data_IF_641799916755
#
_entry.id   IF_641799916755
#
_cell.length_a   1.000
_cell.length_b   1.000
_cell.length_c   1.000
_cell.angle_alpha   90.00
_cell.angle_beta   90.00
_cell.angle_gamma   90.00
#
_symmetry.space_group_name_H-M   'P 1'
#
loop_
_entity.id
_entity.type
_entity.pdbx_description
1 polymer ?
#
# COMPACT_ATOMS: atom_id res chain seq x y z
N UNK A 1 4.13 31.06 -8.88
CA UNK A 1 4.04 30.15 -7.83
C UNK A 1 4.81 28.99 -8.52
N UNK A 2 6.02 29.12 -8.35
CA UNK A 2 6.58 27.89 -8.72
C UNK A 2 6.21 26.28 -8.27
N UNK A 3 5.68 25.73 -8.90
CA UNK A 3 5.02 24.03 -8.55
C UNK A 3 6.57 23.41 -8.87
N UNK A 4 7.43 23.01 -7.73
CA UNK A 4 8.28 22.03 -8.05
C UNK A 4 7.84 21.08 -8.33
N UNK A 5 7.76 20.31 -9.58
CA UNK A 5 7.65 19.49 -10.44
C UNK A 5 8.72 18.39 -10.01
N UNK A 6 8.38 17.41 -9.37
CA UNK A 6 9.37 17.10 -8.67
C UNK A 6 9.59 15.58 -10.09
N UNK A 7 11.24 15.82 -10.51
CA UNK A 7 11.25 14.79 -12.09
C UNK A 7 12.51 14.28 -11.14
N UNK A 8 11.81 12.93 -11.35
CA UNK A 8 13.13 11.46 -11.43
C UNK A 8 14.48 11.66 -12.43
N UNK A 9 14.23 12.06 -13.19
CA UNK A 9 15.01 11.91 -14.45
C UNK A 9 14.65 13.36 -15.62
N UNK A 10 15.81 14.06 -15.92
CA UNK A 10 15.55 15.03 -16.93
C UNK A 10 15.45 14.72 -18.28
N UNK A 11 14.90 15.29 -18.97
CA UNK A 11 14.85 14.81 -20.99
C UNK A 11 15.83 14.58 -21.06
N UNK A 12 17.13 14.81 -21.16
CA UNK A 12 18.65 14.05 -21.14
C UNK A 12 18.70 12.93 -21.00
N UNK A 13 18.86 12.52 -19.82
CA UNK A 13 18.99 11.47 -19.11
C UNK A 13 17.69 10.33 -19.66
N UNK A 14 16.18 10.60 -19.89
CA UNK A 14 15.66 10.27 -21.03
C UNK A 14 16.10 10.10 -22.30
N UNK A 15 16.35 10.64 -22.90
CA UNK A 15 16.82 10.27 -24.17
C UNK A 15 18.28 9.40 -24.20
N UNK A 16 19.16 9.51 -23.57
CA UNK A 16 20.31 8.95 -23.37
C UNK A 16 20.51 7.97 -22.89
N UNK A 17 19.20 7.36 -22.18
CA UNK A 17 19.16 6.01 -21.47
C UNK A 17 18.25 4.96 -22.65
N UNK A 18 17.80 5.60 -23.63
CA UNK A 18 17.00 5.01 -24.37
C UNK A 18 17.69 5.23 -25.80
N UNK A 19 18.52 5.65 -25.94
CA UNK A 19 19.61 5.96 -27.77
C UNK A 19 19.61 5.14 -28.16
N UNK A 20 19.83 3.52 -27.75
CA UNK A 20 20.49 2.66 -28.21
C UNK A 20 19.12 1.67 -28.38
N UNK A 21 17.90 2.22 -28.10
CA UNK A 21 17.02 1.73 -29.28
C UNK A 21 16.33 2.44 -30.25
N UNK A 22 16.51 1.72 -31.16
CA UNK A 22 16.22 2.85 -32.40
C UNK A 22 14.83 2.23 -32.91
N UNK A 23 14.26 2.63 -33.60
CA UNK A 23 13.47 2.22 -35.15
C UNK A 23 13.30 2.86 -36.49
N UNK A 24 13.24 2.12 -37.13
CA UNK A 24 13.58 2.77 -38.74
C UNK A 24 11.83 3.09 -39.58
N UNK A 25 11.93 4.73 -39.45
CA UNK A 25 10.83 5.50 -39.75
C UNK A 25 11.27 5.51 -41.35
N UNK A 26 9.58 6.17 -42.09
CA UNK A 26 10.44 6.68 -43.00
C UNK A 26 10.34 8.03 -42.85
N UNK A 27 11.01 8.94 -43.74
CA UNK A 27 10.93 10.23 -43.67
C UNK A 27 11.57 10.57 -45.08
N UNK A 28 10.83 11.47 -45.52
CA UNK A 28 11.12 12.05 -46.99
C UNK A 28 11.73 11.36 -47.66
N UNK A 29 10.96 10.32 -47.64
CA UNK A 29 10.91 8.85 -48.83
C UNK A 29 12.22 8.07 -48.54
N UNK A 30 13.08 8.35 -47.54
CA UNK A 30 14.24 7.29 -46.99
C UNK A 30 13.98 6.75 -45.38
N UNK A 31 14.36 5.83 -45.31
CA UNK A 31 14.66 5.07 -44.39
C UNK A 31 16.01 5.09 -43.62
N UNK A 32 14.95 5.79 -41.97
CA UNK A 32 15.95 6.31 -41.54
C UNK A 32 16.24 6.09 -39.67
N UNK A 33 17.13 5.51 -39.05
CA UNK A 33 16.83 5.12 -37.69
C UNK A 33 16.96 5.91 -36.63
N UNK A 34 15.45 5.77 -35.79
CA UNK A 34 15.23 7.35 -34.72
C UNK A 34 15.44 7.05 -33.80
N UNK A 35 16.47 7.03 -32.62
CA UNK A 35 16.04 6.49 -31.31
C UNK A 35 14.32 6.24 -30.90
N UNK A 36 13.82 5.56 -30.07
CA UNK A 36 12.22 5.13 -29.43
C UNK A 36 12.06 6.27 -28.88
N UNK A 37 12.94 7.22 -27.73
CA UNK A 37 12.48 8.12 -27.16
C UNK A 37 12.57 9.39 -27.58
N UNK A 38 13.24 9.52 -28.99
CA UNK A 38 12.71 11.00 -29.54
C UNK A 38 11.34 10.57 -30.47
N UNK A 39 11.33 9.83 -30.75
CA UNK A 39 9.61 9.15 -31.51
C UNK A 39 8.94 9.74 -30.09
N UNK A 40 8.60 8.96 -29.14
CA UNK A 40 8.03 8.77 -27.71
C UNK A 40 7.59 10.72 -27.88
N UNK A 41 8.84 11.43 -27.51
CA UNK A 41 8.53 12.68 -27.09
C UNK A 41 8.46 13.63 -28.16
N UNK A 42 8.60 13.31 -29.26
CA UNK A 42 7.92 14.40 -30.43
C UNK A 42 6.20 13.54 -30.62
N UNK A 43 5.95 12.57 -30.21
CA UNK A 43 4.68 12.35 -30.25
C UNK A 43 3.16 13.32 -29.81
N UNK A 44 2.26 13.45 -30.65
CA UNK A 44 1.38 13.68 -30.09
C UNK A 44 0.09 13.40 -29.32
N UNK A 45 0.25 11.93 -29.39
CA UNK A 45 -0.19 10.62 -28.24
C UNK A 45 0.50 10.57 -26.92
N UNK A 46 1.87 10.89 -27.14
CA UNK A 46 2.53 11.16 -25.61
C UNK A 46 1.35 10.92 -24.67
N UNK A 47 1.63 10.40 -23.39
CA UNK A 47 1.05 10.14 -22.49
C UNK A 47 1.67 11.35 -21.56
N UNK A 48 1.12 12.55 -21.01
CA UNK A 48 1.76 13.52 -20.12
C UNK A 48 1.28 13.41 -18.93
N UNK A 49 2.06 13.55 -17.95
CA UNK A 49 1.08 13.42 -16.53
C UNK A 49 1.51 14.68 -15.70
N UNK A 50 1.83 16.25 -16.10
CA UNK A 50 1.93 17.59 -15.97
C UNK A 50 1.62 17.70 -14.25
N UNK A 51 0.57 17.07 -13.77
CA UNK A 51 0.32 16.95 -12.09
C UNK A 51 1.11 16.12 -11.37
N UNK A 52 2.29 15.49 -12.20
CA UNK A 52 3.25 14.12 -10.99
C UNK A 52 2.09 12.87 -10.96
N UNK A 53 2.94 12.25 -9.93
CA UNK A 53 2.12 10.67 -9.63
C UNK A 53 1.49 11.08 -8.56
N UNK A 54 1.05 9.77 -8.24
CA UNK A 54 -0.33 9.32 -7.50
C UNK A 54 -0.18 8.13 -7.02
N UNK A 55 -0.51 7.80 -5.85
CA UNK A 55 -0.54 6.19 -5.36
C UNK A 55 -2.07 6.62 -4.97
N UNK A 56 -3.21 5.87 -6.02
CA UNK A 56 -4.75 5.67 -6.11
C UNK A 56 -4.69 4.58 -5.89
N UNK A 57 -4.71 3.25 -5.11
CA UNK A 57 -5.37 2.26 -5.86
C UNK A 57 -6.83 2.01 -5.20
N UNK A 58 -7.45 1.41 -6.93
CA UNK A 58 -8.56 1.27 -6.80
C UNK A 58 -9.09 0.20 -7.43
N UNK A 59 -10.48 -0.14 -7.67
CA UNK A 59 -10.92 -0.97 -8.87
C UNK A 59 -10.91 -0.72 -9.89
N UNK A 60 -10.48 -1.34 -11.20
CA UNK A 60 -10.81 -1.13 -12.74
C UNK A 60 -9.71 -0.53 -12.99
N UNK A 61 -9.76 0.55 -14.06
CA UNK A 61 -8.86 1.41 -14.55
C UNK A 61 -8.54 2.37 -13.36
N UNK A 62 -7.18 2.76 -13.38
CA UNK A 62 -6.49 3.37 -12.94
C UNK A 62 -6.31 4.76 -13.34
N UNK A 63 -6.64 5.58 -14.43
CA UNK A 63 -6.20 6.47 -14.94
C UNK A 63 -7.33 7.57 -14.60
N UNK A 64 -7.46 8.49 -13.58
CA UNK A 64 -8.25 9.27 -13.06
C UNK A 64 -8.43 10.40 -14.34
N UNK A 65 -7.61 10.66 -15.11
CA UNK A 65 -7.85 11.73 -16.19
C UNK A 65 -7.47 13.31 -15.37
N UNK A 66 -6.85 13.11 -14.39
CA UNK A 66 -6.56 14.05 -13.62
C UNK A 66 -5.02 14.72 -13.61
N UNK A 67 -4.69 14.55 -15.04
CA UNK A 67 -3.12 14.74 -15.09
C UNK A 67 -2.15 13.94 -14.03
N UNK A 68 -2.52 13.13 -13.13
CA UNK A 68 -1.23 12.61 -12.31
C UNK A 68 -1.43 10.81 -13.18
N UNK A 69 -0.04 10.54 -13.12
CA UNK A 69 0.21 9.12 -13.46
C UNK A 69 -0.13 8.37 -11.77
N UNK A 70 -1.15 7.30 -11.95
CA UNK A 70 -1.41 6.52 -11.04
C UNK A 70 0.22 5.37 -11.16
N UNK A 71 0.17 5.33 -9.73
CA UNK A 71 1.69 4.39 -9.49
C UNK A 71 0.64 2.68 -8.82
N UNK A 72 -0.35 2.81 -8.86
CA UNK A 72 -0.95 1.64 -8.37
C UNK A 72 -1.00 0.76 -9.67
N UNK A 73 -0.26 -0.38 -9.61
CA UNK A 73 -0.68 -1.36 -10.53
C UNK A 73 -1.14 -2.86 -10.04
N UNK A 74 -2.57 -2.69 -9.13
CA UNK A 74 -3.40 -3.82 -8.90
C UNK A 74 -2.66 -4.23 -7.57
N UNK A 75 -4.06 -5.42 -7.11
CA UNK A 75 -3.68 -6.34 -6.75
C UNK A 75 -2.40 -7.37 -6.99
N UNK A 76 -1.63 -7.95 -6.33
CA UNK A 76 -0.72 -9.30 -6.20
C UNK A 76 -1.13 -10.37 -6.74
N UNK A 77 -2.75 -10.42 -7.38
CA UNK A 77 -3.04 -11.42 -7.89
C UNK A 77 -4.42 -11.36 -8.84
N UNK A 78 -4.77 -11.67 -9.79
CA UNK A 78 -5.86 -11.33 -11.13
C UNK A 78 -7.15 -11.96 -10.36
N UNK A 79 -8.14 -11.30 -10.16
CA UNK A 79 -9.07 -11.77 -9.38
C UNK A 79 -10.17 -12.96 -10.62
N UNK A 80 -10.77 -13.63 -10.10
CA UNK A 80 -11.55 -15.05 -10.67
C UNK A 80 -12.40 -15.05 -9.77
N UNK A 81 -13.76 -15.82 -10.60
CA UNK A 81 -14.47 -16.33 -9.80
C UNK A 81 -14.22 -17.43 -8.39
N UNK A 82 -14.58 -17.77 -7.60
CA UNK A 82 -14.44 -18.07 -6.46
C UNK A 82 -15.20 -19.35 -6.43
N UNK A 83 -13.93 -20.37 -5.65
CA UNK A 83 -14.77 -21.65 -5.35
C UNK A 83 -14.34 -21.77 -4.05
N UNK A 84 -15.99 -22.28 -3.20
CA UNK A 84 -15.72 -22.09 -1.90
C UNK A 84 -14.90 -23.28 -1.50
N UNK A 85 -15.36 -24.45 -1.69
CA UNK A 85 -14.20 -25.38 -1.36
C UNK A 85 -12.79 -25.45 -1.24
N UNK A 86 -12.06 -24.16 -2.38
CA UNK A 86 -10.83 -24.11 -2.04
C UNK A 86 -10.59 -23.02 -1.08
N UNK A 87 -11.49 -21.67 -0.36
CA UNK A 87 -11.39 -20.89 -0.08
C UNK A 87 -11.61 -21.21 1.69
N UNK A 88 -12.38 -22.25 1.76
CA UNK A 88 -12.59 -23.22 2.95
C UNK A 88 -11.69 -22.97 4.12
N UNK A 89 -10.62 -23.72 4.10
CA UNK A 89 -9.41 -23.58 4.72
C UNK A 89 -8.59 -22.61 5.20
N UNK A 90 -9.10 -21.80 4.48
CA UNK A 90 -9.00 -19.75 5.28
C UNK A 90 -10.12 -19.75 5.99
N UNK A 91 -11.18 -19.79 5.46
CA UNK A 91 -12.59 -19.48 6.42
C UNK A 91 -12.48 -19.90 7.59
N UNK A 92 -12.20 -21.33 7.70
CA UNK A 92 -12.25 -22.10 8.97
C UNK A 92 -10.49 -21.22 9.70
N UNK A 93 -9.69 -21.11 9.12
CA UNK A 93 -8.45 -20.91 9.95
C UNK A 93 -9.11 -19.43 10.17
N UNK A 94 -9.79 -18.42 9.56
CA UNK A 94 -10.18 -17.48 10.16
C UNK A 94 -11.18 -17.67 11.52
N UNK A 95 -11.90 -18.04 11.23
CA UNK A 95 -13.15 -18.90 12.32
C UNK A 95 -12.28 -19.05 14.09
N UNK A 96 -11.91 -20.27 13.56
CA UNK A 96 -11.47 -21.32 14.50
C UNK A 96 -9.78 -20.32 15.29
N UNK A 97 -8.86 -20.28 14.33
CA UNK A 97 -7.36 -19.73 14.53
C UNK A 97 -7.54 -18.51 15.21
N UNK A 98 -8.40 -17.79 14.38
CA UNK A 98 -7.79 -15.71 14.51
C UNK A 98 -9.20 -15.10 15.23
N UNK A 99 -9.97 -15.78 15.22
CA UNK A 99 -11.23 -15.66 16.25
C UNK A 99 -11.74 -16.65 17.26
N UNK A 100 -11.01 -17.46 17.39
CA UNK A 100 -11.14 -18.06 18.31
C UNK A 100 -12.26 -18.82 18.37
N UNK A 101 -13.21 -19.59 17.17
CA UNK A 101 -14.05 -19.38 17.17
C UNK A 101 -16.15 -18.77 17.09
N UNK A 102 -15.17 -17.74 17.66
CA UNK A 102 -16.20 -16.38 17.57
C UNK A 102 -16.53 -16.07 16.80
N UNK A 103 -17.82 -16.32 16.27
CA UNK A 103 -18.77 -15.63 14.97
C UNK A 103 -19.02 -14.09 14.82
N UNK A 104 -19.18 -13.78 15.65
CA UNK A 104 -19.45 -12.14 15.61
C UNK A 104 -17.98 -11.59 15.18
N UNK A 105 -16.88 -11.67 15.73
CA UNK A 105 -15.61 -11.85 15.26
C UNK A 105 -14.93 -12.13 14.18
N UNK A 106 -15.31 -13.12 13.51
CA UNK A 106 -15.11 -14.04 12.54
C UNK A 106 -15.91 -12.90 11.08
N UNK A 107 -17.31 -12.48 11.55
CA UNK A 107 -17.97 -11.43 10.84
C UNK A 107 -17.36 -10.10 10.52
N UNK A 108 -16.73 -9.74 11.86
CA UNK A 108 -15.98 -8.68 12.02
C UNK A 108 -14.72 -8.21 11.05
N UNK A 109 -14.07 -9.37 11.08
CA UNK A 109 -12.92 -9.64 10.31
C UNK A 109 -12.63 -9.48 8.89
N UNK A 110 -13.69 -10.51 8.59
CA UNK A 110 -14.25 -10.38 7.28
C UNK A 110 -14.65 -9.50 6.44
N UNK A 111 -15.88 -8.79 7.00
CA UNK A 111 -16.45 -7.10 6.99
C UNK A 111 -14.89 -6.29 6.66
N UNK A 112 -13.75 -6.10 7.83
CA UNK A 112 -12.99 -5.46 7.41
C UNK A 112 -11.94 -5.96 6.46
N UNK A 113 -11.67 -7.37 6.17
CA UNK A 113 -11.01 -7.70 5.14
C UNK A 113 -11.99 -7.53 3.35
N UNK A 114 -12.72 -7.36 3.56
CA UNK A 114 -14.05 -7.11 2.38
C UNK A 114 -13.47 -5.64 1.78
N UNK A 115 -14.28 -5.08 3.16
CA UNK A 115 -14.14 -3.64 2.94
C UNK A 115 -12.69 -3.08 2.22
N UNK A 116 -11.99 -3.78 2.24
CA UNK A 116 -10.39 -2.96 2.29
C UNK A 116 -9.98 -3.52 0.45
N UNK A 117 -10.33 -4.52 0.28
CA UNK A 117 -10.31 -5.17 -1.07
C UNK A 117 -11.61 -4.58 -2.20
N UNK A 118 -12.27 -4.08 -1.22
CA UNK A 118 -13.81 -3.09 -1.89
C UNK A 118 -13.00 -1.92 -2.40
N UNK A 119 -12.55 -1.31 -1.47
CA UNK A 119 -12.52 0.17 -0.93
C UNK A 119 -11.30 0.36 -1.14
N UNK A 120 -9.99 -0.40 -1.86
CA UNK A 120 -8.65 -0.07 -0.97
C UNK A 120 -8.00 1.23 -1.13
N UNK A 121 -8.73 2.92 -1.67
CA UNK A 121 -8.22 3.85 -1.48
C UNK A 121 -8.53 4.77 -0.12
N UNK A 122 -9.34 3.45 0.47
CA UNK A 122 -10.31 4.28 1.89
C UNK A 122 -9.86 3.98 2.88
N UNK A 123 -8.60 3.93 4.49
CA UNK A 123 -7.65 4.13 4.81
C UNK A 123 -8.84 2.98 5.56
N UNK A 124 -8.64 2.01 6.34
CA UNK A 124 -10.05 0.67 7.45
C UNK A 124 -10.33 1.58 8.34
N UNK A 125 -9.71 2.85 8.83
CA UNK A 125 -10.23 3.30 9.76
C UNK A 125 -9.96 2.58 11.28
N UNK A 126 -9.91 1.48 11.20
CA UNK A 126 -9.63 0.79 12.40
C UNK A 126 -8.34 -0.71 12.04
N UNK A 127 -7.21 -0.50 13.04
CA UNK A 127 -6.49 -1.93 12.78
C UNK A 127 -6.76 -3.11 13.65
N UNK A 128 -6.65 -3.98 13.53
CA UNK A 128 -6.77 -5.38 14.06
C UNK A 128 -5.24 -5.89 14.26
N UNK A 129 -5.66 -6.50 16.23
CA UNK A 129 -4.53 -6.76 16.61
C UNK A 129 -5.02 -7.95 17.15
N UNK A 130 -4.37 -8.97 16.80
CA UNK A 130 -4.15 -10.30 17.01
C UNK A 130 -3.20 -11.02 18.09
N UNK A 131 -3.66 -11.37 19.19
CA UNK A 131 -2.96 -11.34 20.42
C UNK A 131 -2.72 -13.35 20.62
N UNK A 132 -1.29 -13.75 21.25
CA UNK A 132 -2.03 -15.05 21.24
C UNK A 132 -0.15 -15.43 21.41
N UNK A 133 0.05 -16.43 21.61
CA UNK A 133 1.06 -17.32 21.99
C UNK A 133 2.11 -17.60 20.65
N UNK A 134 3.69 -17.57 21.23
CA UNK A 134 4.26 -17.86 19.37
C UNK A 134 4.03 -19.50 19.02
N UNK A 135 3.80 -19.10 17.46
CA UNK A 135 3.36 -19.69 16.60
C UNK A 135 1.61 -20.44 16.79
N UNK A 136 1.07 -19.62 17.58
CA UNK A 136 -0.64 -19.92 17.34
C UNK A 136 -0.89 -19.61 15.49
N UNK A 137 0.17 -18.82 14.48
CA UNK A 137 -0.72 -18.82 13.28
C UNK A 137 -0.89 -17.59 13.04
N UNK A 138 -1.15 -16.67 14.16
CA UNK A 138 -1.06 -15.29 13.99
C UNK A 138 -0.44 -14.25 12.95
N UNK A 139 0.69 -14.52 12.43
CA UNK A 139 1.10 -13.97 11.58
C UNK A 139 1.06 -14.47 10.00
N UNK A 140 0.40 -15.51 9.78
CA UNK A 140 0.11 -16.37 8.94
C UNK A 140 -1.00 -15.41 8.01
N UNK A 141 -2.27 -14.80 8.85
CA UNK A 141 -3.46 -13.92 8.15
C UNK A 141 -2.72 -13.05 7.43
N UNK A 142 -1.83 -12.07 8.17
CA UNK A 142 -1.24 -10.88 7.73
C UNK A 142 0.18 -11.53 6.42
N UNK A 143 0.72 -11.95 6.50
CA UNK A 143 1.07 -13.19 5.51
C UNK A 143 0.50 -12.67 4.03
N UNK A 144 -0.81 -14.04 4.44
CA UNK A 144 -1.61 -13.98 3.07
C UNK A 144 -2.32 -12.81 2.69
N UNK A 145 -2.51 -11.25 3.33
CA UNK A 145 -3.17 -9.70 3.02
C UNK A 145 -2.02 -9.30 2.55
N UNK A 146 -0.96 -9.47 2.84
CA UNK A 146 0.35 -8.77 2.09
C UNK A 146 0.36 -9.44 0.90
N UNK A 147 0.32 -10.76 0.52
CA UNK A 147 0.59 -11.10 -0.77
C UNK A 147 -0.29 -10.47 -1.35
N UNK A 148 -1.60 -11.05 -1.12
CA UNK A 148 -2.50 -10.67 -1.85
C UNK A 148 -2.75 -8.89 -2.76
N UNK A 149 -2.19 -8.10 -1.70
CA UNK A 149 -1.78 -6.70 -1.73
C UNK A 149 -0.62 -6.51 -2.73
N UNK A 150 -0.05 -7.55 -3.08
CA UNK A 150 0.99 -6.99 -4.14
C UNK A 150 2.09 -6.14 -3.68
N UNK A 151 2.56 -5.73 -4.73
CA UNK A 151 3.48 -4.38 -4.38
C UNK A 151 3.41 -3.15 -3.15
N UNK A 152 1.71 -3.29 -2.94
CA UNK A 152 1.71 -2.16 -1.77
C UNK A 152 1.16 -3.20 -0.18
N UNK A 153 1.57 -4.44 -0.23
CA UNK A 153 1.28 -5.12 0.78
C UNK A 153 2.65 -5.00 1.18
N UNK A 154 2.52 -4.79 2.94
CA UNK A 154 4.11 -4.55 3.54
C UNK A 154 4.02 -5.58 4.52
N UNK A 155 5.34 -5.90 5.29
CA UNK A 155 5.18 -6.66 6.52
C UNK A 155 6.33 -6.20 6.98
N UNK A 156 6.46 -5.73 8.33
CA UNK A 156 7.21 -5.04 9.32
C UNK A 156 7.46 -5.66 10.38
N UNK A 157 8.27 -6.28 10.53
CA UNK A 157 9.23 -6.78 11.68
C UNK A 157 9.59 -6.26 13.07
N UNK A 158 10.10 -4.64 12.99
CA UNK A 158 10.68 -3.93 13.65
C UNK A 158 9.76 -2.53 13.94
N UNK A 159 9.20 -2.51 14.75
CA UNK A 159 8.02 -0.89 14.93
C UNK A 159 8.61 0.22 14.97
N UNK A 160 10.14 0.24 14.81
CA UNK A 160 10.86 1.63 14.46
C UNK A 160 10.78 2.00 13.15
N UNK A 161 10.22 0.52 11.74
CA UNK A 161 10.02 1.03 10.62
C UNK A 161 8.59 1.43 10.35
N UNK A 162 8.25 1.57 11.39
CA UNK A 162 6.60 1.87 11.62
C UNK A 162 6.33 3.59 11.65
N UNK A 163 7.42 4.01 13.24
CA UNK A 163 7.33 5.19 13.89
C UNK A 163 8.71 5.96 13.49
N UNK A 164 9.28 5.35 13.01
CA UNK A 164 10.85 6.23 12.61
C UNK A 164 10.31 7.54 11.76
N UNK A 165 11.70 8.24 11.75
CA UNK A 165 11.67 9.76 10.98
C UNK A 165 11.01 9.40 9.84
N UNK A 166 12.29 8.24 9.10
CA UNK A 166 11.96 7.94 7.36
C UNK A 166 10.88 7.12 7.30
N UNK A 167 9.57 7.62 6.49
CA UNK A 167 8.55 6.64 5.93
C UNK A 167 8.12 6.72 4.35
N UNK A 168 9.32 6.81 3.37
CA UNK A 168 8.92 6.70 2.30
C UNK A 168 7.90 5.22 2.18
N UNK A 169 8.46 4.16 2.55
CA UNK A 169 7.99 3.21 2.53
C UNK A 169 6.03 3.11 2.70
N UNK A 170 5.72 3.91 2.78
CA UNK A 170 3.93 3.72 3.01
C UNK A 170 3.88 4.48 1.80
N UNK A 171 4.79 5.48 0.86
CA UNK A 171 4.15 5.91 0.04
C UNK A 171 3.01 5.54 -1.27
N UNK A 172 3.53 3.99 -1.27
CA UNK A 172 2.67 3.33 -2.09
C UNK A 172 2.18 1.98 -1.16
N UNK A 173 2.09 1.90 -0.30
CA UNK A 173 1.49 1.04 0.56
C UNK A 173 0.24 1.01 1.11
N UNK A 174 -0.83 0.29 0.72
CA UNK A 174 -2.21 0.07 1.08
C UNK A 174 -2.75 -0.54 2.07
N UNK A 175 -2.03 -2.03 2.16
CA UNK A 175 -1.88 -3.25 3.52
C UNK A 175 -0.27 -3.00 4.00
N UNK A 176 -0.57 -3.06 5.38
CA UNK A 176 0.54 -3.47 6.65
C UNK A 176 0.28 -4.23 7.36
N UNK A 177 0.93 -5.41 7.58
CA UNK A 177 0.74 -6.06 8.58
C UNK A 177 2.38 -6.10 9.89
N UNK A 178 1.88 -5.37 11.25
CA UNK A 178 3.47 -5.27 12.20
C UNK A 178 3.42 -6.76 12.86
N UNK A 179 4.77 -7.60 12.62
CA UNK A 179 4.80 -8.63 13.47
C UNK A 179 5.44 -7.86 15.08
N UNK A 180 5.18 -8.62 15.70
CA UNK A 180 6.05 -8.39 16.86
C UNK A 180 5.98 -6.76 17.28
N UNK A 181 5.36 -6.40 16.91
CA UNK A 181 4.57 -4.75 17.00
C UNK A 181 4.42 -4.14 18.11
N UNK A 182 5.49 -4.32 19.18
CA UNK A 182 5.05 -4.06 20.41
C UNK A 182 5.55 -2.86 21.02
N UNK A 183 4.61 -1.83 21.58
CA UNK A 183 5.15 -0.32 21.39
C UNK A 183 5.05 -0.19 22.92
N UNK A 184 5.82 -0.76 23.88
CA UNK A 184 6.14 -1.26 25.36
C UNK A 184 6.03 0.11 25.89
N UNK A 185 5.07 1.68 26.06
CA UNK A 185 5.72 2.63 27.50
C UNK A 185 5.67 3.37 26.14
N UNK A 186 6.30 3.24 24.93
CA UNK A 186 6.65 4.55 23.73
C UNK A 186 4.95 5.10 23.61
N UNK A 187 4.88 6.51 24.19
CA UNK A 187 3.86 6.80 23.42
C UNK A 187 3.77 7.66 22.51
N UNK A 188 5.09 7.95 22.12
CA UNK A 188 4.88 8.64 20.46
C UNK A 188 5.02 7.82 19.28
N UNK A 189 5.30 7.04 19.45
CA UNK A 189 4.86 5.72 18.46
C UNK A 189 3.21 4.92 18.28
N UNK A 190 2.88 4.87 19.93
CA UNK A 190 1.40 4.61 19.84
C UNK A 190 0.42 5.95 18.92
N UNK A 191 0.77 7.17 19.11
CA UNK A 191 0.04 8.18 18.82
C UNK A 191 0.12 8.28 17.26
N UNK A 192 1.08 7.80 17.11
CA UNK A 192 1.72 7.70 15.18
C UNK A 192 0.98 6.82 14.59
N UNK A 193 1.17 5.63 15.47
CA UNK A 193 0.16 4.47 14.71
C UNK A 193 -1.50 4.61 15.22
N UNK A 194 -1.93 5.58 16.01
CA UNK A 194 -3.43 5.81 15.88
C UNK A 194 -3.74 6.74 14.79
N UNK A 195 -2.72 7.63 14.23
CA UNK A 195 -2.74 8.28 12.96
C UNK A 195 -2.90 7.89 11.87
N UNK A 196 -2.18 6.95 11.55
CA UNK A 196 -1.84 5.74 10.50
C UNK A 196 -3.19 5.16 10.92
N UNK A 197 -3.62 5.07 11.23
CA UNK A 197 -5.22 3.81 11.44
C UNK A 197 -6.32 5.03 10.90
N UNK A 198 -6.31 6.13 11.22
CA UNK A 198 -7.48 6.91 10.77
C UNK A 198 -8.18 8.01 9.91
N UNK A 199 -6.35 8.67 9.87
CA UNK A 199 -6.41 10.17 9.39
C UNK A 199 -6.57 9.47 7.47
N UNK A 200 -6.48 10.47 7.29
CA UNK A 200 -6.92 10.59 5.91
C UNK A 200 -5.95 10.73 4.72
N UNK A 201 -4.40 11.31 5.67
CA UNK A 201 -3.71 12.11 4.73
C UNK A 201 -2.24 11.52 5.43
N UNK A 202 -1.33 11.36 5.50
CA UNK A 202 0.49 11.10 6.11
C UNK A 202 1.09 11.90 5.32
N UNK A 203 2.07 12.31 6.42
CA UNK A 203 2.92 13.05 5.55
C UNK A 203 4.57 11.78 5.56
N UNK A 204 4.86 12.20 4.40
CA UNK A 204 5.90 11.56 4.03
C UNK A 204 7.25 11.85 3.77
N UNK A 205 7.72 11.96 5.01
CA UNK A 205 9.76 12.58 4.85
C UNK A 205 10.64 11.59 4.34
N UNK A 206 10.86 11.63 3.50
CA UNK A 206 12.32 11.17 2.72
C UNK A 206 13.75 11.82 3.52
N UNK A 207 15.11 10.94 3.09
CA UNK A 207 16.16 10.95 3.60
C UNK A 207 16.58 12.14 2.44
N UNK A 208 16.81 13.41 2.76
CA UNK A 208 17.28 14.70 2.04
C UNK A 208 16.47 14.94 0.91
N UNK A 209 14.68 14.86 1.70
CA UNK A 209 13.60 15.52 0.06
C UNK A 209 12.99 15.89 1.75
N UNK A 210 12.00 17.22 1.02
CA UNK A 210 11.02 17.86 1.37
C UNK A 210 9.85 17.37 1.76
N UNK A 211 9.61 17.09 3.12
CA UNK A 211 7.89 16.18 3.27
C UNK A 211 6.94 16.47 2.38
N UNK A 212 6.08 15.48 1.87
CA UNK A 212 5.46 15.22 1.24
C UNK A 212 4.02 15.01 1.74
N UNK A 213 2.78 15.57 1.37
CA UNK A 213 1.51 14.85 1.60
C UNK A 213 0.68 13.95 1.31
N UNK A 214 0.28 13.19 1.38
CA UNK A 214 0.08 12.16 0.30
C UNK A 214 -1.53 11.20 0.80
N UNK A 215 -2.06 10.89 0.19
CA UNK A 215 -3.54 9.80 0.49
C UNK A 215 -3.04 8.71 1.53
N UNK A 216 -3.77 8.84 2.97
CA UNK A 216 -3.78 7.20 3.53
C UNK A 216 -5.01 6.55 2.74
N UNK A 217 -3.87 4.69 2.46
CA UNK A 217 -4.94 4.20 2.46
C UNK A 217 -5.00 2.83 2.93
N UNK A 218 -4.09 2.68 4.47
CA UNK A 218 -3.59 1.97 4.83
C UNK A 218 -4.88 0.73 5.42
N UNK A 219 -4.31 -0.57 5.15
CA UNK A 219 -5.23 -1.43 6.41
C UNK A 219 -4.31 -1.41 6.93
N UNK A 220 -4.05 -1.95 8.26
CA UNK A 220 -3.15 -2.45 9.67
C UNK A 220 -3.78 -3.45 10.36
N UNK A 221 -2.80 -4.44 10.45
CA UNK A 221 -2.73 -5.51 11.16
C UNK A 221 -1.55 -5.79 11.88
N UNK A 222 -1.89 -6.22 13.24
CA UNK A 222 -0.80 -6.24 14.14
C UNK A 222 -0.72 -7.38 14.77
N UNK A 223 0.68 -7.88 15.07
CA UNK A 223 0.32 -9.27 15.80
C UNK A 223 1.44 -9.22 16.95
N UNK A 224 1.16 -9.85 18.02
CA UNK A 224 2.19 -9.24 19.27
C UNK A 224 1.74 -10.84 20.18
N UNK A 225 2.95 -10.91 21.20
CA UNK A 225 2.96 -12.23 21.85
C UNK A 225 2.50 -11.64 23.28
N UNK A 226 2.51 -10.26 23.54
CA UNK A 226 2.28 -9.53 25.10
C UNK A 226 0.76 -9.44 24.91
N UNK A 227 0.07 -9.50 26.19
CA UNK A 227 -1.39 -9.06 26.06
C UNK A 227 -1.34 -7.01 26.25
N UNK A 228 -0.03 -6.93 26.28
CA UNK A 228 0.05 -5.22 26.10
C UNK A 228 0.46 -4.19 25.09
N UNK A 229 -0.05 -4.97 23.76
CA UNK A 229 -0.02 -3.85 22.30
C UNK A 229 0.08 -2.69 22.13
N UNK A 230 -1.59 -2.47 22.84
CA UNK A 230 -1.69 -1.38 23.13
C UNK A 230 -2.50 -0.47 23.89
N UNK A 231 -1.83 0.63 24.85
CA UNK A 231 -3.10 1.13 25.78
C UNK A 231 -4.13 1.44 24.89
N UNK A 232 -5.32 0.72 25.44
CA UNK A 232 -6.54 1.29 24.94
C UNK A 232 -7.07 1.77 26.10
N UNK A 233 -7.86 3.40 25.99
CA UNK A 233 -8.45 3.98 27.13
C UNK A 233 -9.90 2.58 26.53
N UNK A 234 -10.96 2.68 27.38
CA UNK A 234 -12.66 2.01 27.22
C UNK A 234 -13.19 2.90 25.71
N UNK A 235 -12.50 4.29 25.83
CA UNK A 235 -13.84 5.23 24.39
C UNK A 235 -13.02 4.59 23.23
N UNK A 236 -12.00 3.93 23.14
CA UNK A 236 -10.96 3.71 21.73
C UNK A 236 -11.32 3.13 20.70
N UNK A 237 -12.01 3.17 19.25
CA UNK A 237 -12.73 3.10 18.63
C UNK A 237 -11.50 2.14 17.32
N UNK A 238 -10.53 2.41 17.51
CA UNK A 238 -9.27 2.71 16.30
C UNK A 238 -8.46 0.75 16.37
N UNK A 239 -8.75 0.39 17.16
CA UNK A 239 -8.12 -1.11 17.38
C UNK A 239 -9.40 -2.15 17.72
N UNK A 240 -9.41 -3.11 17.24
CA UNK A 240 -10.14 -4.08 17.23
C UNK A 240 -9.30 -5.48 17.68
N UNK A 241 -9.07 -5.47 18.75
CA UNK A 241 -8.12 -6.49 19.57
C UNK A 241 -8.64 -8.35 19.67
N UNK A 242 -8.19 -8.88 19.00
CA UNK A 242 -8.39 -10.24 19.17
C UNK A 242 -7.22 -11.17 20.55
#
# INVERSE_FOLDING_TARGET
MDNDTYSFQTFADFQNFFSNKTVTVLNDEKYTKVSKAAIWLNSPDRKEYSQGIEFYPTIGDSDRNNGRLNVWSGFGYKRKPYNINRIQPILDYIKDVVCGGNDVYCSYVKGWIAKGFQKPHIPAGTAIVLRGEEGSGKSTLGLILATLWGNSGMIIEDSDHLTGKFNNQLMNCAFLAGNEAVYHGDKKAQSKLKSLVTDTSLMIEGKGVDAIKIRNCLKIILSANDDWVVKTSSKQRRFFCL
#
